data_IF_767000495597
#
_entry.id   IF_767000495597
#
_cell.length_a   1.000
_cell.length_b   1.000
_cell.length_c   1.000
_cell.angle_alpha   90.00
_cell.angle_beta   90.00
_cell.angle_gamma   90.00
#
_symmetry.space_group_name_H-M   'P 1'
#
loop_
_entity.id
_entity.type
_entity.pdbx_description
1 polymer ?
#
# COMPACT_ATOMS: atom_id res chain seq x y z
N UNK A 1 -10.11 4.09 3.74
CA UNK A 1 -10.14 5.24 2.57
C UNK A 1 -8.29 5.60 2.32
N UNK A 2 -7.99 6.07 1.06
CA UNK A 2 -6.61 5.55 0.47
C UNK A 2 -6.83 6.81 0.13
N UNK A 3 -5.13 7.82 0.71
CA UNK A 3 -4.60 8.74 0.35
C UNK A 3 -3.74 9.04 -0.55
N UNK A 4 -3.54 10.24 -1.31
CA UNK A 4 -2.39 10.15 -2.05
C UNK A 4 -2.90 11.29 -3.25
N UNK A 5 -2.04 11.70 -4.24
CA UNK A 5 -1.80 12.17 -5.28
C UNK A 5 -2.75 11.64 -6.39
N UNK A 6 -3.39 12.94 -7.16
CA UNK A 6 -4.15 12.31 -8.26
C UNK A 6 -4.51 10.48 -7.91
N UNK A 7 -5.37 10.43 -7.53
CA UNK A 7 -5.86 9.06 -7.16
C UNK A 7 -6.82 8.45 -8.25
N UNK A 8 -6.56 7.62 -9.03
CA UNK A 8 -7.43 7.01 -9.75
C UNK A 8 -8.65 6.05 -9.22
N UNK A 9 -9.11 5.61 -10.06
CA UNK A 9 -10.59 4.36 -9.38
C UNK A 9 -9.60 3.12 -9.06
N UNK A 10 -8.58 2.67 -9.24
CA UNK A 10 -7.85 1.95 -8.64
C UNK A 10 -6.89 2.15 -7.62
N UNK A 11 -6.87 3.25 -7.13
CA UNK A 11 -5.77 4.23 -6.02
C UNK A 11 -4.59 4.03 -6.26
N UNK A 12 -4.05 4.56 -7.68
CA UNK A 12 -2.89 4.48 -8.66
C UNK A 12 -2.55 5.94 -8.37
N UNK A 13 -1.26 6.43 -7.93
CA UNK A 13 -1.04 7.51 -7.76
C UNK A 13 -0.44 7.85 -9.01
N UNK A 14 0.41 9.48 -8.97
CA UNK A 14 1.02 10.26 -10.23
C UNK A 14 2.94 9.41 -10.38
N UNK A 15 3.10 8.99 -8.49
CA UNK A 15 4.33 8.27 -8.58
C UNK A 15 4.51 6.72 -8.92
N UNK A 16 3.45 6.38 -8.92
CA UNK A 16 3.64 4.62 -9.63
C UNK A 16 2.18 4.88 -10.29
N UNK A 17 2.14 4.27 -11.26
CA UNK A 17 0.64 4.16 -12.17
C UNK A 17 0.99 3.12 -13.16
N UNK A 18 1.47 2.14 -12.87
CA UNK A 18 1.60 1.14 -13.48
C UNK A 18 -0.11 0.31 -13.30
N UNK A 19 -0.61 -0.96 -14.02
CA UNK A 19 -1.74 -1.71 -14.18
C UNK A 19 -1.69 -2.23 -12.37
N UNK A 20 -0.75 -3.12 -11.78
CA UNK A 20 -0.55 -3.48 -10.74
C UNK A 20 -0.29 -2.40 -9.78
N UNK A 21 -0.33 -1.54 -9.91
CA UNK A 21 0.56 -0.76 -8.67
C UNK A 21 -0.84 -0.13 -7.51
N UNK A 22 -1.64 -0.73 -7.09
CA UNK A 22 -2.74 -1.01 -6.63
C UNK A 22 -2.53 -1.49 -5.35
N UNK A 23 -1.34 -1.31 -4.82
CA UNK A 23 -1.55 -1.53 -3.27
C UNK A 23 -1.63 -0.13 -2.78
N UNK A 24 -2.21 -0.06 -1.66
CA UNK A 24 -1.63 0.84 -0.46
C UNK A 24 -1.05 0.18 0.63
N UNK A 25 -0.24 1.05 1.65
CA UNK A 25 0.09 0.71 2.62
C UNK A 25 -0.41 1.36 3.83
N UNK A 26 -0.26 0.90 4.93
CA UNK A 26 -0.56 1.31 5.97
C UNK A 26 0.60 1.93 6.82
N UNK A 27 0.97 3.18 7.07
CA UNK A 27 1.96 4.06 7.59
C UNK A 27 2.07 3.38 9.58
N UNK A 28 3.36 2.86 9.77
CA UNK A 28 2.90 2.61 10.93
C UNK A 28 3.08 3.38 12.24
N UNK A 29 3.30 4.96 12.02
CA UNK A 29 3.20 5.52 12.91
C UNK A 29 1.28 6.31 13.22
N UNK A 30 0.71 7.05 12.01
CA UNK A 30 -0.16 7.44 11.55
C UNK A 30 -1.29 6.35 11.10
N UNK A 31 -0.87 5.36 11.02
CA UNK A 31 -2.44 4.00 10.61
C UNK A 31 -3.39 4.52 9.59
N UNK A 32 -2.97 5.29 8.69
CA UNK A 32 -3.78 5.70 7.62
C UNK A 32 -3.01 4.67 6.38
N UNK A 33 -3.51 4.61 5.13
CA UNK A 33 -3.36 3.66 4.12
C UNK A 33 -3.02 5.14 2.79
N UNK A 34 -2.18 4.78 2.37
CA UNK A 34 -1.55 5.46 1.41
C UNK A 34 -1.06 4.92 0.36
N UNK A 35 -1.12 5.44 -1.10
CA UNK A 35 -0.79 4.90 -1.84
C UNK A 35 0.29 4.26 -2.64
N UNK A 36 1.07 5.15 -1.88
CA UNK A 36 2.89 4.63 -1.64
C UNK A 36 3.50 5.57 -0.66
N UNK A 37 4.74 5.52 -0.31
CA UNK A 37 5.28 6.51 0.90
C UNK A 37 5.59 7.82 0.26
N UNK A 38 5.67 7.63 -0.54
CA UNK A 38 6.11 9.38 -1.57
C UNK A 38 4.82 10.45 -1.46
N UNK A 39 3.53 9.23 -1.60
CA UNK A 39 2.72 10.26 -1.33
C UNK A 39 2.40 10.48 -0.01
N UNK A 40 2.60 9.44 0.62
CA UNK A 40 2.40 10.01 2.69
C UNK A 40 3.59 11.40 2.77
N UNK A 41 4.68 10.99 2.55
CA UNK A 41 5.62 12.22 3.09
C UNK A 41 5.51 13.54 2.32
N UNK A 42 4.95 13.82 1.29
CA UNK A 42 4.17 14.95 0.79
C UNK A 42 3.14 15.95 1.61
N UNK A 43 1.98 14.98 2.06
CA UNK A 43 1.03 15.47 3.04
C UNK A 43 0.98 15.14 4.42
N UNK A 44 2.19 14.36 4.94
CA UNK A 44 2.12 13.94 6.21
C UNK A 44 3.33 14.99 6.81
N UNK A 45 3.10 15.21 8.10
CA UNK A 45 4.43 16.08 8.61
C UNK A 45 5.41 15.38 9.43
N UNK A 46 5.50 13.97 9.08
CA UNK A 46 6.87 12.95 9.09
C UNK A 46 6.55 12.51 8.23
N UNK A 47 7.90 11.74 8.05
CA UNK A 47 7.91 10.43 6.82
C UNK A 47 7.26 9.09 7.00
N UNK A 48 7.02 8.51 5.67
CA UNK A 48 6.77 7.16 6.10
C UNK A 48 7.14 6.13 6.87
N UNK A 49 6.67 5.31 8.06
CA UNK A 49 7.06 4.59 9.43
C UNK A 49 6.68 3.09 8.52
N UNK A 50 7.60 2.04 8.53
CA UNK A 50 7.41 0.68 8.31
C UNK A 50 6.51 0.48 9.66
N UNK A 51 5.42 -0.73 9.19
CA UNK A 51 4.51 -1.59 9.96
C UNK A 51 5.00 -2.82 10.27
N UNK A 52 4.60 -3.42 10.75
CA UNK A 52 5.01 -4.69 11.47
C UNK A 52 4.70 -5.81 10.94
N UNK A 53 4.88 -7.13 9.87
CA UNK A 53 4.38 -7.75 9.15
C UNK A 53 3.37 -8.56 10.38
N UNK A 54 3.63 -8.36 11.68
CA UNK A 54 2.64 -9.17 12.85
C UNK A 54 1.25 -8.33 12.94
N UNK A 55 1.47 -7.09 12.53
CA UNK A 55 0.30 -5.86 12.81
C UNK A 55 -0.88 -6.06 12.28
N UNK A 56 -2.27 -5.74 12.41
CA UNK A 56 -3.41 -6.12 11.43
C UNK A 56 -3.50 -5.23 10.26
N UNK A 57 -3.48 -6.39 9.41
CA UNK A 57 -3.93 -5.44 7.99
C UNK A 57 -2.95 -4.38 7.26
N UNK A 58 -1.58 -4.80 7.13
CA UNK A 58 -0.63 -3.54 6.88
C UNK A 58 -0.91 -3.04 5.09
N UNK A 59 -1.87 -4.07 4.80
CA UNK A 59 -2.12 -3.83 2.62
C UNK A 59 -3.21 -3.30 2.99
N UNK A 60 -4.48 -1.94 2.36
CA UNK A 60 -5.51 -2.39 1.89
C UNK A 60 -5.07 -2.39 0.02
N UNK A 61 -6.13 -2.93 -0.83
CA UNK A 61 -5.96 -3.45 -2.06
C UNK A 61 -6.72 -2.01 -2.52
N UNK A 62 -5.99 -1.19 -3.40
CA UNK A 62 -6.81 0.50 -4.53
C UNK A 62 -7.84 -0.80 -4.95
N UNK A 63 -8.11 -1.66 -5.60
CA UNK A 63 -9.54 -1.83 -6.70
C UNK A 63 -10.16 -1.91 -5.41
N UNK A 64 -10.34 -3.21 -4.70
CA UNK A 64 -11.64 -3.54 -3.96
C UNK A 64 -11.92 -3.05 -2.73
N UNK A 65 -10.64 -2.00 -1.90
CA UNK A 65 -10.64 -1.53 -0.46
C UNK A 65 -10.96 -2.48 0.34
N UNK A 66 -10.52 -4.04 0.39
CA UNK A 66 -10.27 -4.65 1.06
C UNK A 66 -8.75 -4.30 1.87
N UNK A 67 -8.75 -4.89 2.91
CA UNK A 67 -7.72 -4.73 3.71
C UNK A 67 -7.25 -6.45 4.36
N UNK A 68 -5.71 -6.55 3.75
CA UNK A 68 -5.34 -7.83 3.80
C UNK A 68 -4.10 -7.84 4.85
N UNK A 69 -4.22 -9.18 5.08
CA UNK A 69 -2.73 -9.57 6.15
C UNK A 69 -1.85 -9.27 5.38
N UNK A 70 -0.58 -9.12 6.02
CA UNK A 70 1.02 -9.16 5.09
C UNK A 70 0.93 -10.41 4.27
N UNK A 71 0.29 -12.26 4.64
CA UNK A 71 0.69 -13.48 4.24
C UNK A 71 -0.33 -13.15 3.04
N UNK A 72 -1.24 -12.77 2.84
CA UNK A 72 -2.30 -12.20 1.90
C UNK A 72 -1.93 -11.37 0.72
N UNK A 73 -1.17 -10.57 1.40
CA UNK A 73 -0.22 -9.78 -0.31
C UNK A 73 0.47 -10.10 -0.36
N UNK A 74 1.26 -11.54 0.26
CA UNK A 74 2.71 -12.30 -0.27
C UNK A 74 1.98 -13.00 -1.84
N UNK A 75 0.99 -13.51 -1.39
CA UNK A 75 0.54 -14.04 -2.78
C UNK A 75 0.21 -13.80 -3.94
N UNK A 76 0.48 -11.72 -4.00
CA UNK A 76 0.77 -10.99 -5.69
C UNK A 76 -0.45 -11.48 -6.14
N UNK A 77 -1.87 -11.23 -5.60
CA UNK A 77 -2.97 -11.26 -5.88
C UNK A 77 -4.22 -11.03 -4.64
N UNK A 78 -4.91 -9.72 -5.02
CA UNK A 78 -6.37 -10.01 -3.86
C UNK A 78 -6.58 -10.94 -3.88
N UNK A 79 -7.38 -11.91 -2.77
CA UNK A 79 -7.97 -13.16 -1.92
C UNK A 79 -9.89 -12.81 -2.40
N UNK A 80 -9.89 -11.05 -2.58
CA UNK A 80 -11.43 -10.53 -2.41
C UNK A 80 -11.64 -10.25 -3.84
N UNK A 81 -10.58 -9.57 -5.41
CA UNK A 81 -11.17 -9.29 -6.57
C UNK A 81 -10.21 -10.14 -7.27
N UNK A 82 -8.75 -10.82 -7.26
CA UNK A 82 -8.39 -11.54 -8.04
C UNK A 82 -7.29 -10.34 -9.11
N UNK A 83 -7.51 -8.95 -8.58
CA UNK A 83 -6.62 -8.07 -9.08
C UNK A 83 -4.85 -8.64 -8.69
N UNK A 84 -4.28 -8.49 -9.61
CA UNK A 84 -2.64 -8.35 -9.61
C UNK A 84 -1.76 -7.24 -8.56
N UNK A 85 -0.99 -7.55 -8.28
CA UNK A 85 -0.30 -6.76 -7.41
C UNK A 85 1.15 -6.60 -7.75
N UNK A 86 1.85 -5.42 -8.06
CA UNK A 86 3.09 -5.19 -8.87
C UNK A 86 4.10 -6.30 -8.02
N UNK A 87 4.96 -7.40 -8.99
CA UNK A 87 5.76 -7.87 -7.68
C UNK A 87 7.14 -7.14 -7.45
N UNK A 88 7.47 -5.81 -8.41
CA UNK A 88 8.39 -5.28 -8.19
C UNK A 88 8.26 -4.24 -7.10
N UNK A 89 6.92 -4.39 -6.31
CA UNK A 89 6.81 -3.43 -4.83
C UNK A 89 7.76 -4.20 -4.01
N UNK A 90 8.15 -5.57 -4.41
CA UNK A 90 9.20 -6.23 -3.06
C UNK A 90 10.61 -5.04 -3.06
N UNK A 91 10.98 -4.55 -4.65
CA UNK A 91 12.07 -3.77 -4.05
C UNK A 91 12.12 -2.47 -3.11
N UNK A 92 10.55 -2.23 -2.92
CA UNK A 92 10.66 -1.23 -1.68
C UNK A 92 10.11 -1.66 -0.33
N UNK A 93 10.41 -3.12 0.14
CA UNK A 93 9.39 -3.71 1.17
C UNK A 93 9.95 -3.10 2.61
N UNK A 94 11.43 -2.67 2.32
CA UNK A 94 11.61 -1.90 3.62
C UNK A 94 11.41 -0.79 4.04
N UNK A 95 10.86 0.04 3.25
CA UNK A 95 10.47 1.16 2.80
C UNK A 95 8.65 1.45 3.74
N UNK A 96 8.32 0.04 3.68
CA UNK A 96 6.95 -0.88 3.53
C UNK A 96 6.79 -1.32 5.24
N UNK A 97 7.36 -2.25 5.74
CA UNK A 97 7.25 -2.97 6.19
C UNK A 97 8.64 -3.18 7.13
N UNK A 98 8.51 -3.81 8.52
CA UNK A 98 9.44 -4.00 9.73
C UNK A 98 9.54 -5.17 10.19
N UNK A 99 10.69 -6.22 10.67
CA UNK A 99 10.84 -7.23 11.17
C UNK A 99 12.04 -7.35 11.45
#
# INVERSE_FOLDING_TARGET
MIYGIQLDSDSRCIHYHQPHDIAAMECGQCHQYFACYQCHNLVVDHDFVPISTKDTKPVMCGRCKHKLSYEQYQDKVCPYCFAQFNPKCELHEHLYFKD
#
